data_IF_763318224972
#
_entry.id   IF_763318224972
#
_cell.length_a   1.000
_cell.length_b   1.000
_cell.length_c   1.000
_cell.angle_alpha   90.00
_cell.angle_beta   90.00
_cell.angle_gamma   90.00
#
_symmetry.space_group_name_H-M   'P 1'
#
loop_
_entity.id
_entity.type
_entity.pdbx_description
1 polymer ?
#
# COMPACT_ATOMS: atom_id res chain seq x y z
N UNK A 1 11.60 17.95 -3.96
CA UNK A 1 12.38 16.48 -4.48
C UNK A 1 12.10 15.64 -3.45
N UNK A 2 11.90 14.18 -3.27
CA UNK A 2 12.33 13.05 -2.16
C UNK A 2 13.59 13.70 -1.65
N UNK A 3 13.38 14.00 -0.11
CA UNK A 3 14.69 13.76 0.38
C UNK A 3 15.61 12.84 -0.18
N UNK A 4 17.19 12.71 0.42
CA UNK A 4 17.99 11.49 0.16
C UNK A 4 17.69 10.64 1.04
N UNK A 5 17.36 9.25 0.43
CA UNK A 5 17.33 7.93 1.50
C UNK A 5 18.31 7.03 0.72
N UNK A 6 19.08 6.44 1.81
CA UNK A 6 20.13 5.26 2.18
C UNK A 6 19.53 4.28 1.37
N UNK A 7 18.36 4.37 0.53
CA UNK A 7 17.55 3.28 -0.39
C UNK A 7 16.52 3.85 -1.27
N UNK A 8 16.55 3.82 -2.70
CA UNK A 8 16.16 4.07 -3.87
C UNK A 8 15.26 3.08 -3.96
N UNK A 9 14.17 3.35 -3.96
CA UNK A 9 12.81 2.52 -4.42
C UNK A 9 13.17 2.62 -6.16
N UNK A 10 13.47 1.30 -7.09
CA UNK A 10 13.41 1.35 -7.77
C UNK A 10 12.37 0.34 -8.76
N UNK A 11 11.57 0.79 -9.55
CA UNK A 11 10.67 -0.13 -10.02
C UNK A 11 11.56 -0.97 -11.47
N UNK A 12 11.67 -2.44 -10.84
CA UNK A 12 12.36 -2.86 -12.23
C UNK A 12 11.33 -3.26 -13.23
N UNK A 13 11.18 -3.07 -14.79
CA UNK A 13 10.38 -3.87 -15.74
C UNK A 13 10.90 -5.13 -16.01
N UNK A 14 9.93 -5.91 -16.58
CA UNK A 14 10.67 -6.88 -17.78
C UNK A 14 11.24 -6.24 -18.92
N UNK A 15 12.17 -7.30 -19.15
CA UNK A 15 13.23 -6.51 -19.77
C UNK A 15 12.51 -6.42 -21.52
N UNK A 16 12.58 -5.15 -22.40
CA UNK A 16 11.47 -5.03 -23.40
C UNK A 16 10.28 -4.38 -23.44
N UNK A 17 9.87 -4.16 -21.98
CA UNK A 17 8.87 -3.56 -21.76
C UNK A 17 8.48 -1.71 -22.48
N UNK A 18 7.77 -2.13 -23.37
CA UNK A 18 7.72 -0.26 -24.12
C UNK A 18 6.48 -0.03 -22.96
N UNK A 19 6.20 1.77 -23.14
CA UNK A 19 6.01 2.67 -22.17
C UNK A 19 4.27 1.99 -22.11
N UNK A 20 3.65 1.72 -21.37
CA UNK A 20 2.18 1.81 -21.66
C UNK A 20 1.28 3.28 -21.15
N UNK A 21 0.26 3.62 -22.15
CA UNK A 21 -0.02 4.85 -21.85
C UNK A 21 -1.73 4.26 -22.02
N UNK A 22 -2.29 4.59 -20.80
CA UNK A 22 -3.75 4.17 -20.90
C UNK A 22 -4.69 5.71 -20.69
N UNK A 23 -5.70 5.89 -21.33
CA UNK A 23 -6.97 6.78 -21.69
C UNK A 23 -7.33 6.84 -19.52
N UNK A 24 -7.41 8.43 -19.38
CA UNK A 24 -8.55 8.49 -18.48
C UNK A 24 -9.63 7.97 -18.09
N UNK A 25 -10.27 7.52 -17.64
CA UNK A 25 -11.94 7.28 -17.13
C UNK A 25 -12.67 8.71 -17.32
N UNK A 26 -13.99 8.37 -17.62
CA UNK A 26 -15.00 9.43 -17.82
C UNK A 26 -15.34 9.74 -16.39
N UNK A 27 -15.11 11.14 -15.98
CA UNK A 27 -15.54 11.13 -14.52
C UNK A 27 -16.60 12.65 -14.52
N UNK A 28 -17.79 12.44 -13.40
CA UNK A 28 -18.32 13.76 -13.55
C UNK A 28 -17.90 14.92 -12.87
N UNK A 29 -18.36 16.49 -13.76
CA UNK A 29 -17.73 17.75 -13.08
C UNK A 29 -17.16 17.44 -11.65
N UNK A 30 -18.34 17.09 -10.97
CA UNK A 30 -17.82 17.47 -9.61
C UNK A 30 -16.83 16.38 -9.07
N UNK A 31 -16.56 15.31 -9.55
CA UNK A 31 -15.30 14.10 -9.55
C UNK A 31 -14.14 14.96 -10.11
N UNK A 32 -14.35 15.19 -10.74
CA UNK A 32 -12.78 16.08 -11.29
C UNK A 32 -12.24 16.80 -11.26
N UNK A 33 -13.49 18.06 -10.11
CA UNK A 33 -13.31 18.82 -8.59
C UNK A 33 -12.43 18.38 -7.92
N UNK A 34 -12.95 16.91 -7.49
CA UNK A 34 -12.32 16.19 -6.11
C UNK A 34 -10.84 16.19 -6.82
N UNK A 35 -10.69 15.27 -7.79
CA UNK A 35 -9.60 15.03 -8.34
C UNK A 35 -8.67 15.89 -8.47
N UNK A 36 -9.34 17.32 -8.63
CA UNK A 36 -7.97 18.32 -9.09
C UNK A 36 -7.26 18.71 -7.58
N UNK A 37 -9.02 18.95 -6.81
CA UNK A 37 -8.28 19.27 -4.96
C UNK A 37 -7.07 18.72 -4.80
N UNK A 38 -7.04 16.96 -5.05
CA UNK A 38 -6.34 16.15 -4.26
C UNK A 38 -4.81 16.28 -4.79
N UNK A 39 -5.12 16.46 -6.32
CA UNK A 39 -3.71 16.66 -6.88
C UNK A 39 -2.94 17.79 -6.70
N UNK A 40 -3.74 19.30 -6.45
CA UNK A 40 -3.14 20.36 -5.66
C UNK A 40 -2.93 20.44 -4.04
N UNK A 41 -3.20 19.42 -3.53
CA UNK A 41 -2.80 18.99 -2.78
C UNK A 41 -1.54 18.34 -2.10
N UNK A 42 -1.02 17.10 -3.41
CA UNK A 42 -0.24 15.65 -3.29
C UNK A 42 0.71 16.78 -4.03
N UNK A 43 0.58 18.27 -5.02
CA UNK A 43 2.12 19.26 -5.82
C UNK A 43 2.01 20.23 -4.13
N UNK A 44 1.55 20.33 -3.21
CA UNK A 44 1.81 21.56 -2.18
C UNK A 44 2.35 20.77 -1.22
N UNK A 45 2.30 19.24 -0.98
CA UNK A 45 3.09 18.56 -0.48
C UNK A 45 4.49 17.98 -0.63
N UNK A 46 4.17 18.36 -1.94
CA UNK A 46 5.86 17.71 -2.74
C UNK A 46 5.97 16.25 -3.26
N UNK A 47 5.10 15.51 -3.20
CA UNK A 47 4.77 13.89 -3.16
C UNK A 47 4.52 13.83 -4.47
N UNK A 48 4.05 14.37 -5.33
CA UNK A 48 4.17 14.77 -6.92
C UNK A 48 4.86 15.96 -7.37
N UNK A 49 4.77 15.69 -9.09
CA UNK A 49 5.38 16.61 -9.91
C UNK A 49 5.12 16.73 -11.23
N UNK A 50 4.73 17.43 -11.82
CA UNK A 50 4.46 17.64 -13.16
C UNK A 50 5.48 16.89 -13.93
N UNK A 51 5.04 15.98 -15.14
CA UNK A 51 5.91 14.98 -15.57
C UNK A 51 5.47 14.83 -17.21
N UNK A 52 6.36 14.82 -18.43
CA UNK A 52 6.25 14.53 -19.66
C UNK A 52 6.52 13.19 -19.28
N UNK A 53 6.04 12.29 -18.62
CA UNK A 53 6.25 10.82 -19.02
C UNK A 53 5.70 10.14 -20.29
N UNK A 54 6.25 9.29 -21.41
CA UNK A 54 5.67 8.24 -21.81
C UNK A 54 4.73 7.52 -21.35
N UNK A 55 5.07 7.14 -20.25
CA UNK A 55 3.76 6.34 -19.33
C UNK A 55 2.46 7.17 -18.54
N UNK A 56 1.34 6.65 -18.79
CA UNK A 56 -0.18 7.30 -18.52
C UNK A 56 -0.76 6.40 -17.98
N UNK A 57 -1.35 6.57 -16.12
CA UNK A 57 -2.31 5.46 -16.11
C UNK A 57 -3.61 6.13 -15.49
N UNK A 58 -5.11 6.10 -15.55
CA UNK A 58 -6.07 6.53 -15.20
C UNK A 58 -6.00 6.10 -13.56
N UNK A 59 -7.05 7.56 -12.99
CA UNK A 59 -6.91 7.85 -11.75
C UNK A 59 -8.41 8.17 -11.47
N UNK A 60 -9.32 6.94 -10.33
CA UNK A 60 -10.42 6.55 -10.24
C UNK A 60 -10.93 6.61 -8.58
N UNK A 61 -11.35 7.54 -8.36
CA UNK A 61 -11.99 7.98 -7.13
C UNK A 61 -12.69 6.35 -6.36
N UNK A 62 -12.50 6.22 -5.06
CA UNK A 62 -13.09 5.19 -4.13
C UNK A 62 -13.82 5.45 -2.96
N UNK A 63 -14.77 5.31 -2.69
CA UNK A 63 -15.89 5.38 -1.77
C UNK A 63 -14.87 5.09 -0.01
N UNK A 64 -14.33 5.00 0.99
CA UNK A 64 -13.75 4.92 2.27
C UNK A 64 -15.54 4.13 2.93
N UNK A 65 -15.20 3.14 3.39
CA UNK A 65 -16.49 2.14 3.83
C UNK A 65 -16.15 3.01 5.36
N UNK A 66 -17.67 3.43 5.47
CA UNK A 66 -18.12 4.15 6.75
C UNK A 66 -17.97 5.69 7.02
N UNK A 67 -17.04 6.20 5.62
CA UNK A 67 -16.98 7.83 5.49
C UNK A 67 -17.23 7.78 4.21
N UNK A 68 -18.24 9.40 4.29
CA UNK A 68 -18.17 10.17 2.92
C UNK A 68 -16.74 10.74 2.04
N UNK A 69 -15.39 9.93 2.36
CA UNK A 69 -14.66 10.29 2.26
C UNK A 69 -13.99 9.37 0.85
N UNK A 70 -13.93 9.94 -0.11
CA UNK A 70 -13.31 9.81 -1.33
C UNK A 70 -11.95 9.46 -1.92
N UNK A 71 -11.23 8.43 -1.81
CA UNK A 71 -9.60 8.35 -2.12
C UNK A 71 -9.41 8.29 -3.63
N UNK A 72 -8.60 9.06 -3.95
CA UNK A 72 -7.66 9.12 -5.31
C UNK A 72 -6.96 7.80 -5.46
N UNK A 73 -7.38 7.00 -6.49
CA UNK A 73 -6.36 5.66 -6.36
C UNK A 73 -5.90 6.10 -7.56
N UNK A 74 -4.75 5.49 -8.15
CA UNK A 74 -3.89 5.53 -9.68
C UNK A 74 -4.46 4.07 -9.91
N UNK A 75 -5.07 3.60 -11.14
CA UNK A 75 -4.70 1.98 -11.73
C UNK A 75 -3.64 1.60 -12.23
N UNK A 76 -2.30 1.15 -11.15
CA UNK A 76 -1.46 0.66 -11.61
C UNK A 76 -1.96 -1.14 -12.30
N UNK A 77 -3.13 -1.62 -11.96
CA UNK A 77 -2.98 -3.20 -12.64
C UNK A 77 -2.14 -3.49 -14.26
N UNK A 78 -1.69 -2.27 -14.96
CA UNK A 78 -1.24 -2.92 -16.00
C UNK A 78 0.46 -2.71 -15.83
N UNK A 79 0.33 -1.74 -15.02
CA UNK A 79 2.22 -1.56 -14.57
C UNK A 79 2.22 -2.86 -14.01
N UNK A 80 1.83 -3.66 -12.94
CA UNK A 80 1.94 -4.14 -11.78
C UNK A 80 2.15 -5.70 -12.75
N UNK A 81 1.65 -5.81 -13.72
CA UNK A 81 1.78 -7.22 -14.66
C UNK A 81 3.44 -6.99 -15.28
N UNK A 82 3.69 -6.23 -15.98
CA UNK A 82 5.24 -6.16 -16.37
C UNK A 82 6.49 -5.74 -15.32
N UNK A 83 5.85 -5.25 -14.34
CA UNK A 83 6.81 -4.89 -12.86
C UNK A 83 7.35 -6.33 -12.55
N UNK A 84 8.81 -6.55 -12.40
CA UNK A 84 9.40 -7.72 -11.81
C UNK A 84 9.05 -7.65 -10.33
N UNK A 85 8.26 -9.12 -10.21
CA UNK A 85 7.48 -9.19 -8.49
C UNK A 85 8.61 -9.29 -7.44
N UNK A 86 9.20 -8.28 -6.99
CA UNK A 86 9.88 -8.65 -5.48
C UNK A 86 9.48 -9.66 -4.81
N UNK A 87 9.74 -10.84 -4.46
CA UNK A 87 9.20 -11.60 -3.72
C UNK A 87 10.11 -11.70 -2.46
N UNK A 88 10.22 -10.63 -1.07
CA UNK A 88 10.99 -10.94 0.08
C UNK A 88 10.19 -11.42 0.76
N UNK A 89 10.55 -12.66 1.55
CA UNK A 89 10.28 -13.31 2.42
C UNK A 89 9.59 -12.78 4.07
N UNK A 90 8.47 -12.21 3.74
CA UNK A 90 7.80 -11.79 4.91
C UNK A 90 7.82 -12.73 6.17
N UNK A 91 8.23 -12.89 7.33
CA UNK A 91 7.79 -13.83 8.40
C UNK A 91 6.61 -14.27 8.18
N UNK A 92 6.25 -15.32 8.93
CA UNK A 92 4.51 -15.64 9.25
C UNK A 92 4.36 -14.46 10.58
N UNK A 93 3.22 -14.57 10.90
CA UNK A 93 2.85 -13.66 12.02
C UNK A 93 2.89 -14.48 13.42
N UNK A 94 2.86 -16.10 13.26
CA UNK A 94 2.95 -16.96 14.00
C UNK A 94 4.51 -17.02 15.04
N UNK A 95 5.63 -16.91 13.42
CA UNK A 95 6.50 -16.88 14.02
C UNK A 95 6.94 -15.95 14.76
N UNK A 96 6.25 -14.50 14.55
CA UNK A 96 6.71 -13.32 15.18
C UNK A 96 6.06 -13.43 16.55
N UNK A 97 5.53 -14.23 16.63
CA UNK A 97 4.87 -13.94 18.24
C UNK A 97 5.28 -14.99 19.23
N UNK A 98 5.40 -16.28 18.61
CA UNK A 98 6.09 -17.42 19.16
C UNK A 98 7.87 -16.72 19.57
N UNK A 99 8.80 -15.73 18.78
CA UNK A 99 9.76 -15.26 19.23
C UNK A 99 9.53 -14.30 20.41
N UNK A 100 8.27 -13.23 20.14
CA UNK A 100 7.79 -12.29 20.99
C UNK A 100 7.83 -13.12 22.54
N UNK A 101 7.13 -13.82 22.45
CA UNK A 101 6.57 -14.58 23.75
C UNK A 101 8.09 -15.29 24.50
N UNK A 102 8.78 -15.82 23.37
CA UNK A 102 10.07 -16.35 23.60
C UNK A 102 11.52 -15.32 24.79
N UNK A 103 11.17 -14.06 24.12
CA UNK A 103 11.59 -13.18 24.56
C UNK A 103 11.32 -12.70 25.89
N UNK A 104 9.93 -12.34 26.45
CA UNK A 104 8.90 -12.05 27.03
C UNK A 104 9.15 -13.13 28.26
N UNK A 105 9.02 -14.20 28.42
CA UNK A 105 9.12 -15.10 29.27
C UNK A 105 10.27 -14.69 30.55
N UNK A 106 11.54 -14.15 29.63
CA UNK A 106 12.33 -13.96 30.80
C UNK A 106 12.16 -12.78 31.97
N UNK A 107 11.02 -12.10 31.41
CA UNK A 107 11.23 -10.76 32.40
C UNK A 107 10.02 -10.69 32.86
N UNK A 108 8.32 -11.11 32.47
CA UNK A 108 7.65 -11.32 32.77
C UNK A 108 6.46 -12.75 33.04
N UNK A 109 6.51 -12.79 34.35
CA UNK A 109 5.89 -14.18 34.71
C UNK A 109 4.58 -14.39 34.24
N UNK A 110 4.34 -15.92 33.33
CA UNK A 110 3.18 -15.92 32.93
C UNK A 110 2.88 -15.80 31.96
N UNK A 111 3.55 -14.91 31.43
CA UNK A 111 3.56 -13.92 29.91
C UNK A 111 2.74 -15.24 28.84
N UNK A 112 2.96 -16.15 28.42
CA UNK A 112 2.47 -17.05 27.51
C UNK A 112 0.59 -17.35 27.79
N UNK A 113 0.86 -17.15 29.36
CA UNK A 113 -0.85 -16.97 29.18
C UNK A 113 -1.48 -15.87 29.21
N UNK A 114 -0.45 -14.50 29.69
CA UNK A 114 -1.18 -13.07 29.41
C UNK A 114 -1.00 -12.78 27.74
N UNK A 115 -0.42 -13.78 27.22
CA UNK A 115 -0.18 -13.52 25.66
C UNK A 115 -1.35 -14.68 24.75
N UNK A 116 -1.64 -15.68 25.45
CA UNK A 116 -3.15 -16.23 24.91
C UNK A 116 -3.93 -15.74 24.44
N UNK A 117 -4.97 -14.77 24.49
CA UNK A 117 -5.91 -14.28 24.21
C UNK A 117 -5.50 -13.79 22.22
N UNK A 118 -3.96 -13.34 22.26
CA UNK A 118 -3.19 -12.61 21.12
C UNK A 118 -3.29 -13.93 20.07
N UNK A 119 -2.72 -14.66 20.40
CA UNK A 119 -2.15 -15.89 19.58
C UNK A 119 -3.98 -16.75 19.34
N UNK A 120 -4.66 -16.97 20.07
CA UNK A 120 -5.81 -17.17 19.66
C UNK A 120 -6.41 -16.94 18.39
N UNK A 121 -6.52 -15.80 17.93
CA UNK A 121 -7.23 -14.92 16.73
C UNK A 121 -6.07 -15.30 15.91
N UNK A 122 -5.45 -15.53 15.93
CA UNK A 122 -4.22 -16.75 14.83
C UNK A 122 -4.87 -18.00 14.03
N UNK A 123 -5.37 -18.58 15.33
CA UNK A 123 -6.26 -19.80 14.77
C UNK A 123 -7.28 -20.04 13.78
N UNK A 124 -6.58 -20.81 13.07
CA UNK A 124 -8.06 -21.08 11.11
C UNK A 124 -9.09 -20.73 11.98
N UNK A 125 -10.61 -20.20 11.44
CA UNK A 125 -11.54 -19.88 11.93
C UNK A 125 -11.82 -19.34 13.23
N UNK A 126 -10.97 -18.15 13.88
CA UNK A 126 -11.31 -18.04 15.08
C UNK A 126 -12.11 -16.64 14.61
N UNK A 127 -13.51 -16.46 14.61
CA UNK A 127 -14.55 -15.58 15.04
C UNK A 127 -14.02 -14.19 15.95
N UNK A 128 -13.68 -12.76 14.83
CA UNK A 128 -13.26 -11.60 15.31
C UNK A 128 -14.75 -11.59 15.94
N UNK A 129 -14.83 -11.02 17.22
CA UNK A 129 -15.93 -10.68 18.04
C UNK A 129 -16.06 -8.86 18.26
#
# INVERSE_FOLDING_TARGET
>A
MPPDREIEFIIELLPGTAPIAKRPYRMAPIEQEEVKTNIDELLAKGYIRPSSSPWAFPVLLVEKKDTNEKRMCVDYRALNEVTIKNKYPLPRIDDLFDQLQGYYRRFIENFSKKAKPMTSLLKKDAAYK
#
